data_IF_052896983894
#
_entry.id   IF_052896983894
#
_cell.length_a   1.000
_cell.length_b   1.000
_cell.length_c   1.000
_cell.angle_alpha   90.00
_cell.angle_beta   90.00
_cell.angle_gamma   90.00
#
_symmetry.space_group_name_H-M   'P 1'
#
loop_
_entity.id
_entity.type
_entity.pdbx_description
1 polymer ?
#
# COMPACT_ATOMS: atom_id res chain seq x y z
N UNK A 1 -11.22 13.33 8.90
CA UNK A 1 -10.79 13.66 10.18
C UNK A 1 -10.39 12.04 10.53
N UNK A 2 -10.89 11.23 10.56
CA UNK A 2 -10.27 9.94 10.43
C UNK A 2 -9.11 9.82 9.91
N UNK A 3 -9.05 10.52 8.65
CA UNK A 3 -7.94 10.07 7.83
C UNK A 3 -6.48 10.55 8.52
N UNK A 4 -6.84 12.16 8.85
CA UNK A 4 -5.65 12.98 9.67
C UNK A 4 -5.22 12.22 10.96
N UNK A 5 -6.22 11.80 11.88
CA UNK A 5 -5.86 11.13 12.84
C UNK A 5 -5.18 9.87 12.34
N UNK A 6 -5.45 8.89 11.67
CA UNK A 6 -4.68 7.86 11.25
C UNK A 6 -3.13 8.06 10.31
N UNK A 7 -2.91 9.45 9.93
CA UNK A 7 -1.91 9.81 9.24
C UNK A 7 -0.84 10.30 10.49
N UNK A 8 -1.32 10.96 11.94
CA UNK A 8 -0.64 11.03 12.55
C UNK A 8 0.02 9.83 13.31
N UNK A 9 -1.01 9.30 13.85
CA UNK A 9 -0.43 7.84 14.55
C UNK A 9 0.55 7.15 13.40
N UNK A 10 0.21 7.25 11.95
CA UNK A 10 1.33 6.10 11.76
C UNK A 10 2.44 7.37 11.49
N UNK A 11 2.62 8.60 11.61
CA UNK A 11 4.01 9.81 11.58
C UNK A 11 4.10 9.49 13.29
N UNK A 12 3.17 8.97 14.03
CA UNK A 12 4.18 8.54 15.51
C UNK A 12 4.65 7.31 15.24
N UNK A 13 3.81 5.69 15.28
CA UNK A 13 4.86 4.48 14.77
C UNK A 13 5.98 4.96 14.31
N UNK A 14 6.14 5.57 13.19
CA UNK A 14 7.16 5.16 12.66
C UNK A 14 8.38 6.53 13.03
N UNK A 15 8.47 7.36 13.95
CA UNK A 15 9.07 8.10 14.77
C UNK A 15 9.35 6.79 16.42
N UNK A 16 8.61 6.07 16.33
CA UNK A 16 8.44 4.82 17.44
C UNK A 16 9.58 3.75 16.74
N UNK A 17 9.31 3.03 15.42
CA UNK A 17 10.14 2.12 14.95
C UNK A 17 11.88 2.46 15.25
N UNK A 18 11.63 3.88 14.89
CA UNK A 18 13.18 4.77 15.27
C UNK A 18 14.25 3.97 16.57
N UNK A 19 12.90 3.85 17.53
CA UNK A 19 13.99 3.09 18.71
C UNK A 19 13.66 1.66 18.75
N UNK A 20 13.76 0.58 17.74
CA UNK A 20 14.00 -0.43 18.09
C UNK A 20 12.86 -1.48 17.37
N UNK A 21 11.74 -0.90 17.15
CA UNK A 21 10.43 -1.67 16.73
C UNK A 21 10.77 -2.56 15.36
N UNK A 22 10.60 -3.72 15.28
CA UNK A 22 11.04 -4.45 14.02
C UNK A 22 9.92 -3.59 12.49
N UNK A 23 11.00 -2.80 11.72
CA UNK A 23 11.09 -2.94 10.20
C UNK A 23 10.08 -3.49 9.69
N UNK A 24 9.19 -3.76 8.82
CA UNK A 24 8.36 -4.68 8.18
C UNK A 24 9.50 -5.30 6.93
N UNK A 25 9.77 -6.36 6.94
CA UNK A 25 10.46 -7.08 5.70
C UNK A 25 9.80 -7.49 4.92
N UNK A 26 8.86 -6.84 4.07
CA UNK A 26 8.22 -7.19 2.86
C UNK A 26 7.76 -6.26 2.16
N UNK A 27 7.77 -6.05 0.96
CA UNK A 27 7.34 -5.02 0.04
C UNK A 27 6.06 -5.09 -1.46
N UNK A 28 5.36 -4.53 -1.43
CA UNK A 28 4.39 -5.02 -2.41
C UNK A 28 5.15 -4.97 -4.02
N UNK A 29 5.41 -6.05 -4.63
CA UNK A 29 5.77 -6.37 -5.73
C UNK A 29 5.77 -5.66 -7.45
N UNK A 30 4.08 -5.11 -7.08
CA UNK A 30 3.48 -4.46 -8.58
C UNK A 30 3.91 -2.92 -8.50
N UNK A 31 4.47 -2.49 -7.09
CA UNK A 31 4.41 -0.97 -7.62
C UNK A 31 6.35 -0.46 -6.67
N UNK A 32 6.54 0.48 -7.28
CA UNK A 32 8.11 0.89 -6.41
C UNK A 32 7.50 2.66 -6.22
N UNK A 33 7.54 2.42 -4.54
CA UNK A 33 7.01 3.30 -3.95
C UNK A 33 7.76 5.28 -4.01
N UNK A 34 7.34 5.80 -4.52
CA UNK A 34 7.63 7.05 -4.85
C UNK A 34 7.58 7.36 -6.31
N UNK A 35 7.12 6.37 -6.99
CA UNK A 35 7.34 5.92 -8.52
C UNK A 35 5.57 6.67 -9.00
N UNK A 36 5.48 6.80 -10.36
CA UNK A 36 4.35 7.31 -11.10
C UNK A 36 4.05 6.74 -11.80
N UNK A 37 2.49 5.87 -11.82
CA UNK A 37 1.89 5.29 -12.64
C UNK A 37 0.45 5.67 -13.49
N UNK A 38 0.32 5.71 -14.51
CA UNK A 38 -0.64 5.79 -15.24
C UNK A 38 -2.21 5.11 -14.29
N UNK A 39 -3.02 6.07 -14.82
CA UNK A 39 -4.76 5.10 -13.86
C UNK A 39 -4.80 4.23 -14.36
N UNK A 40 -4.61 3.57 -15.64
CA UNK A 40 -4.77 2.37 -16.83
C UNK A 40 -3.67 1.31 -15.89
N UNK A 41 -2.40 1.71 -15.75
CA UNK A 41 -1.34 0.64 -15.32
C UNK A 41 -2.07 0.11 -13.68
N UNK A 42 -2.67 1.49 -12.73
CA UNK A 42 -2.73 0.69 -11.73
C UNK A 42 -4.23 0.05 -11.17
N UNK A 43 -5.25 0.25 -12.57
CA UNK A 43 -6.20 -0.82 -12.45
C UNK A 43 -6.43 -1.63 -13.30
N UNK A 44 -4.84 -1.85 -13.91
CA UNK A 44 -4.81 -2.66 -14.56
C UNK A 44 -4.04 -4.34 -13.54
N UNK A 45 -3.73 -4.09 -12.46
CA UNK A 45 -3.10 -4.63 -11.59
C UNK A 45 -4.37 -5.55 -11.06
N UNK A 46 -3.74 -6.89 -11.15
CA UNK A 46 -5.31 -7.98 -11.29
C UNK A 46 -5.24 -8.61 -9.46
N UNK A 47 -4.20 -8.65 -9.02
CA UNK A 47 -3.47 -8.75 -7.36
C UNK A 47 -2.44 -8.16 -6.93
N UNK A 48 -2.15 -7.90 -6.03
CA UNK A 48 -0.98 -7.28 -5.05
C UNK A 48 -0.70 -8.96 -4.70
N UNK A 49 0.90 -8.96 -4.44
CA UNK A 49 1.99 -9.89 -4.02
C UNK A 49 2.97 -8.94 -3.05
N UNK A 50 3.75 -9.52 -2.50
CA UNK A 50 4.73 -9.18 -1.43
C UNK A 50 5.70 -10.18 -1.96
N UNK A 51 7.21 -9.26 -1.83
CA UNK A 51 8.31 -9.76 -1.64
C UNK A 51 8.59 -9.89 -0.27
N UNK A 52 9.14 -10.96 0.09
CA UNK A 52 9.89 -11.47 1.28
C UNK A 52 10.95 -10.82 1.52
N UNK A 53 11.78 -9.53 2.08
CA UNK A 53 13.04 -9.43 2.28
C UNK A 53 13.69 -10.11 3.69
N UNK A 54 14.53 -11.52 3.69
CA UNK A 54 15.40 -11.99 4.42
C UNK A 54 16.29 -10.99 4.99
N UNK A 55 17.33 -12.11 6.15
CA UNK A 55 17.88 -11.28 7.04
C UNK A 55 19.11 -10.35 6.68
N UNK A 56 19.45 -11.46 5.29
CA UNK A 56 20.79 -10.53 4.73
C UNK A 56 20.25 -9.59 3.59
N UNK A 57 18.84 -8.76 3.55
CA UNK A 57 18.54 -7.78 2.33
C UNK A 57 18.14 -8.37 1.02
N UNK A 58 18.57 -9.99 0.94
CA UNK A 58 17.87 -10.89 0.23
C UNK A 58 17.11 -11.29 -0.55
N UNK A 59 16.24 -11.13 -1.01
CA UNK A 59 14.04 -11.68 -1.68
C UNK A 59 14.81 -13.11 -1.73
N UNK A 60 13.86 -13.81 -0.86
CA UNK A 60 13.93 -15.21 -1.24
C UNK A 60 13.21 -15.92 -2.00
N UNK A 61 13.13 -15.46 -2.98
CA UNK A 61 12.21 -15.69 -4.17
C UNK A 61 10.88 -15.44 -4.24
N UNK A 62 10.09 -15.91 -2.67
CA UNK A 62 8.58 -16.11 -2.77
C UNK A 62 7.93 -15.18 -3.37
N UNK A 63 7.00 -15.45 -3.63
CA UNK A 63 5.63 -14.33 -3.41
C UNK A 63 4.39 -14.17 -2.66
N UNK A 64 4.32 -13.94 -1.88
CA UNK A 64 3.24 -13.59 -0.24
C UNK A 64 1.88 -13.08 -1.00
N UNK A 65 0.47 -13.74 -0.49
CA UNK A 65 -0.43 -13.15 -1.15
C UNK A 65 -1.26 -11.97 -0.40
N UNK A 66 -1.06 -10.24 -0.50
CA UNK A 66 -1.73 -9.74 0.11
C UNK A 66 -3.41 -10.62 0.76
N UNK A 67 -4.05 -9.94 2.02
CA UNK A 67 -4.71 -10.50 2.42
C UNK A 67 -5.94 -8.89 2.62
N UNK A 68 -5.69 -7.64 3.32
CA UNK A 68 -5.69 -6.59 3.33
C UNK A 68 -5.02 -5.24 3.21
N UNK A 69 -5.67 -4.59 3.09
CA UNK A 69 -4.82 -3.07 2.61
C UNK A 69 -5.90 -2.12 2.99
N UNK A 70 -4.59 -0.62 3.60
CA UNK A 70 -6.21 0.73 3.55
C UNK A 70 -5.96 1.63 2.32
N UNK A 71 -5.98 1.79 1.27
CA UNK A 71 -5.92 2.82 0.18
C UNK A 71 -6.79 3.71 0.33
N UNK A 72 -5.67 5.08 0.43
CA UNK A 72 -5.95 6.62 0.73
C UNK A 72 -5.76 6.93 -0.39
N UNK A 73 -6.85 7.45 -1.15
CA UNK A 73 -6.77 8.16 -2.08
C UNK A 73 -6.90 10.30 -2.09
N UNK A 74 -5.19 11.03 -1.83
CA UNK A 74 -5.16 12.15 -1.76
C UNK A 74 -4.98 12.89 -2.94
N UNK A 75 -6.02 13.91 -3.52
CA UNK A 75 -5.44 14.88 -4.44
C UNK A 75 -5.03 15.82 -3.76
N UNK A 76 -4.31 16.58 -4.73
CA UNK A 76 -3.43 17.78 -4.54
C UNK A 76 -4.79 18.57 -4.18
N UNK A 77 -5.97 18.81 -4.68
CA UNK A 77 -6.87 19.87 -5.12
C UNK A 77 -8.12 19.15 -4.63
N UNK A 78 -8.59 18.32 -3.52
CA UNK A 78 -9.16 18.22 -3.20
C UNK A 78 -9.51 17.37 -1.95
N UNK A 79 -9.93 16.46 -1.10
CA UNK A 79 -10.43 15.52 0.29
C UNK A 79 -9.90 14.23 -0.03
N UNK A 80 -9.39 13.74 0.62
CA UNK A 80 -8.65 12.37 0.69
C UNK A 80 -9.98 11.44 0.90
N UNK A 81 -9.68 10.42 0.48
CA UNK A 81 -11.10 9.55 0.65
C UNK A 81 -10.12 8.00 0.76
N UNK A 82 -10.75 7.66 2.28
CA UNK A 82 -10.03 6.25 2.65
C UNK A 82 -11.05 4.93 2.05
N UNK A 83 -10.18 4.02 1.83
CA UNK A 83 -10.70 2.32 1.78
C UNK A 83 -10.13 1.71 2.52
N UNK A 84 -11.29 0.59 3.06
CA UNK A 84 -10.31 -0.81 3.60
C UNK A 84 -10.70 -2.07 2.85
N UNK A 85 -9.95 -2.46 2.04
CA UNK A 85 -10.10 -3.50 1.02
C UNK A 85 -9.47 -4.76 1.88
N UNK A 86 -10.37 -5.90 1.90
CA UNK A 86 -10.42 -6.88 2.30
C UNK A 86 -10.18 -8.20 1.83
N UNK A 87 -9.06 -7.77 0.56
CA UNK A 87 -8.67 -8.26 -0.32
C UNK A 87 -7.48 -8.25 -0.69
N UNK A 88 -6.94 -9.14 -2.12
CA UNK A 88 -5.73 -8.83 -2.55
C UNK A 88 -5.82 -7.93 -4.06
N UNK A 89 -7.05 -7.57 -4.27
CA UNK A 89 -7.37 -6.51 -5.68
C UNK A 89 -8.45 -5.78 -5.60
N UNK A 90 -8.21 -4.68 -5.92
CA UNK A 90 -9.12 -3.54 -6.07
C UNK A 90 -10.47 -3.53 -6.35
N UNK A 91 -11.59 -3.21 -5.68
CA UNK A 91 -13.15 -3.61 -6.56
C UNK A 91 -13.13 -3.24 -7.53
N UNK A 92 -14.29 -2.71 -8.40
CA UNK A 92 -14.58 -2.02 -9.46
C UNK A 92 -14.68 -0.66 -9.36
N UNK A 93 -15.74 -0.51 -8.07
CA UNK A 93 -16.04 0.53 -7.41
C UNK A 93 -14.87 1.41 -7.33
N UNK A 94 -13.53 0.68 -6.73
CA UNK A 94 -12.40 1.74 -5.95
C UNK A 94 -11.81 2.20 -7.56
N UNK A 95 -11.75 0.85 -8.26
CA UNK A 95 -10.83 1.42 -10.07
C UNK A 95 -11.48 2.66 -10.45
N UNK A 96 -13.17 2.29 -10.39
CA UNK A 96 -14.04 3.42 -10.93
C UNK A 96 -13.53 5.35 -9.92
N UNK A 97 -13.29 5.05 -9.28
CA UNK A 97 -12.93 6.28 -8.31
C UNK A 97 -11.34 7.02 -8.66
N UNK A 98 -10.58 5.77 -8.35
CA UNK A 98 -9.24 6.02 -9.37
C UNK A 98 -9.08 6.73 -10.53
N UNK A 99 -9.88 6.29 -11.91
CA UNK A 99 -10.17 6.61 -13.31
C UNK A 99 -10.88 8.00 -13.30
N UNK A 100 -11.97 8.81 -12.35
CA UNK A 100 -13.01 9.53 -12.82
C UNK A 100 -12.25 10.74 -11.33
N UNK A 101 -11.90 10.37 -10.38
CA UNK A 101 -11.57 11.27 -9.30
C UNK A 101 -10.09 11.59 -8.69
N UNK A 102 -9.12 11.01 -9.81
CA UNK A 102 -7.68 11.72 -9.42
C UNK A 102 -6.71 11.93 -11.22
N UNK A 103 -5.70 12.93 -11.08
CA UNK A 103 -5.26 13.39 -12.09
C UNK A 103 -3.90 13.37 -12.03
N UNK A 104 -3.32 13.76 -13.03
CA UNK A 104 -1.69 13.54 -12.76
C UNK A 104 -1.10 14.25 -11.95
N UNK A 105 -0.02 13.88 -11.00
CA UNK A 105 0.23 14.38 -9.95
C UNK A 105 -0.30 13.82 -8.53
N UNK A 106 -1.37 13.35 -8.52
CA UNK A 106 -1.90 13.18 -7.43
C UNK A 106 -1.88 11.69 -6.49
N UNK A 107 -1.75 11.65 -5.30
CA UNK A 107 -1.61 10.31 -4.51
C UNK A 107 -2.10 9.01 -4.30
N UNK A 108 -1.43 8.05 -4.41
CA UNK A 108 -2.54 6.91 -3.77
C UNK A 108 -1.41 6.15 -2.71
N UNK A 109 -1.92 6.33 -1.70
CA UNK A 109 -1.26 5.65 -0.42
C UNK A 109 -1.52 3.80 0.29
N UNK A 110 -0.69 3.49 -0.14
CA UNK A 110 -1.39 1.73 0.13
C UNK A 110 -0.32 1.34 1.82
N UNK A 111 -1.49 1.48 2.81
CA UNK A 111 -1.30 1.60 4.30
C UNK A 111 -1.65 0.00 5.10
N UNK A 112 -1.26 0.01 5.76
CA UNK A 112 -1.66 -1.40 6.78
C UNK A 112 -1.77 -2.63 5.72
N UNK A 113 -0.91 -2.60 4.69
CA UNK A 113 -0.92 -4.09 4.02
C UNK A 113 -0.35 -5.56 4.99
N UNK A 114 -1.31 -6.09 5.03
CA UNK A 114 -1.43 -7.60 5.61
C UNK A 114 -1.07 -8.97 4.42
N UNK A 115 -0.13 -9.20 4.30
CA UNK A 115 0.00 -10.59 3.87
C UNK A 115 0.14 -11.49 5.19
N UNK A 116 0.26 -13.22 4.16
CA UNK A 116 0.87 -14.44 4.75
C UNK A 116 1.32 -14.80 4.20
N UNK A 117 2.00 -15.46 4.72
CA UNK A 117 3.25 -16.81 4.67
C UNK A 117 2.73 -17.77 3.91
N UNK A 118 3.68 -18.88 3.41
CA UNK A 118 3.10 -20.27 3.42
C UNK A 118 3.05 -20.94 4.67
N UNK A 119 3.45 -20.90 5.66
CA UNK A 119 2.99 -20.98 6.63
C UNK A 119 1.75 -20.53 7.57
N UNK A 120 0.97 -20.10 7.05
CA UNK A 120 -0.04 -19.38 7.63
C UNK A 120 -0.09 -18.27 8.11
N UNK A 121 1.16 -17.59 8.14
CA UNK A 121 1.75 -16.57 9.66
C UNK A 121 1.67 -15.14 8.97
N UNK A 122 0.14 -14.33 9.61
CA UNK A 122 0.19 -13.06 9.09
C UNK A 122 1.29 -12.40 9.38
N UNK A 123 1.70 -11.39 7.94
CA UNK A 123 2.68 -10.60 8.55
C UNK A 123 2.44 -8.97 7.90
N UNK A 124 3.25 -8.19 7.90
CA UNK A 124 2.93 -6.84 7.82
C UNK A 124 4.02 -6.38 6.72
N UNK A 125 3.20 -5.36 5.77
CA UNK A 125 4.32 -4.76 4.32
C UNK A 125 4.56 -3.36 5.01
N UNK A 126 5.24 -3.19 4.33
CA UNK A 126 6.28 -1.92 4.04
C UNK A 126 4.94 -1.25 3.23
N UNK A 127 4.38 0.06 3.71
CA UNK A 127 3.54 1.32 3.11
C UNK A 127 3.71 1.41 2.08
N UNK A 128 3.28 1.64 1.22
CA UNK A 128 3.79 2.08 -0.60
C UNK A 128 2.77 3.36 -0.47
N UNK A 129 3.68 4.34 -1.46
CA UNK A 129 2.82 5.57 -2.21
C UNK A 129 3.68 5.67 -3.32
N UNK A 130 2.40 6.00 -4.40
CA UNK A 130 2.55 6.01 -6.04
C UNK A 130 1.90 7.56 -6.46
N UNK A 131 2.25 7.96 -7.03
CA UNK A 131 1.88 8.69 -7.74
C UNK A 131 0.98 8.95 -9.16
N UNK A 132 -0.10 9.81 -9.38
CA UNK A 132 -0.55 9.49 -11.10
C UNK A 132 0.17 10.31 -12.09
N UNK A 133 0.23 9.32 -13.14
CA UNK A 133 1.11 10.00 -14.07
C UNK A 133 0.81 10.54 -15.12
#
# INVERSE_FOLDING_TARGET
>A
MKFFYRLIIFSGLFLTLSFGVQIPDGRVRQFNSGAAYSKEEICAIKKLTVLYIGNDNQFDGDEYRVIRYHLIMAPKNGQAEYFEVEADSMSEMVKAKIKSNLISGDKLLFDDIDYITNQGVKKQCSPLVIYIK
#
